data_IF_445557578360
#
_entry.id   IF_445557578360
#
_cell.length_a   1.000
_cell.length_b   1.000
_cell.length_c   1.000
_cell.angle_alpha   90.00
_cell.angle_beta   90.00
_cell.angle_gamma   90.00
#
_symmetry.space_group_name_H-M   'P 1'
#
loop_
_entity.id
_entity.type
_entity.pdbx_description
1 polymer ?
#
# COMPACT_ATOMS: atom_id res chain seq x y z
N UNK A 1 -11.11 12.64 8.93
CA UNK A 1 -10.90 11.31 9.62
C UNK A 1 -10.35 11.00 10.26
N UNK A 2 -9.06 11.52 10.77
CA UNK A 2 -8.62 10.84 12.37
C UNK A 2 -9.61 11.96 13.32
N UNK A 3 -10.20 12.86 13.18
CA UNK A 3 -10.92 13.28 14.61
C UNK A 3 -12.15 12.25 14.58
N UNK A 4 -12.48 11.69 13.53
CA UNK A 4 -13.34 10.75 13.99
C UNK A 4 -13.44 9.29 14.85
N UNK A 5 -12.20 9.20 15.19
CA UNK A 5 -11.57 7.97 16.57
C UNK A 5 -10.54 7.14 15.53
N UNK A 6 -10.35 6.78 14.04
CA UNK A 6 -8.96 6.23 13.77
C UNK A 6 -7.41 6.96 14.16
N UNK A 7 -6.95 6.04 14.96
CA UNK A 7 -5.39 6.86 14.75
C UNK A 7 -4.62 6.51 13.89
N UNK A 8 -5.14 5.85 12.72
CA UNK A 8 -4.41 5.79 11.04
C UNK A 8 -5.32 6.03 10.24
N UNK A 9 -5.22 6.77 8.86
CA UNK A 9 -5.90 7.18 7.61
C UNK A 9 -4.41 6.87 6.40
N UNK A 10 -5.36 6.66 5.81
CA UNK A 10 -4.52 5.87 4.41
C UNK A 10 -5.80 6.34 3.03
N UNK A 11 -5.05 7.05 2.36
CA UNK A 11 -5.89 7.73 1.37
C UNK A 11 -4.95 6.99 0.02
N UNK A 12 -5.21 6.66 -0.90
CA UNK A 12 -4.44 5.66 -1.99
C UNK A 12 -5.10 7.04 -3.72
N UNK A 13 -3.68 7.26 -3.63
CA UNK A 13 -3.86 8.32 -4.96
C UNK A 13 -3.36 7.84 -6.00
N UNK A 14 -3.38 6.15 -6.35
CA UNK A 14 -3.52 5.60 -7.66
C UNK A 14 -1.55 6.06 -7.80
N UNK A 15 -1.25 6.37 -9.30
CA UNK A 15 -0.07 6.61 -9.63
C UNK A 15 0.61 7.80 -8.84
N UNK A 16 -0.34 8.79 -8.18
CA UNK A 16 0.64 9.32 -6.85
C UNK A 16 1.03 8.85 -5.87
N UNK A 17 0.65 7.51 -5.13
CA UNK A 17 1.15 6.80 -4.22
C UNK A 17 0.05 7.06 -2.99
N UNK A 18 0.32 7.43 -2.06
CA UNK A 18 -0.67 7.46 -0.83
C UNK A 18 -0.34 8.31 0.06
N UNK A 19 -1.49 9.05 0.56
CA UNK A 19 -1.25 10.01 2.03
C UNK A 19 -1.85 9.52 3.25
N UNK A 20 -0.57 9.11 3.88
CA UNK A 20 -0.57 8.46 5.49
C UNK A 20 -0.76 10.03 6.27
N UNK A 21 -2.38 9.68 7.39
CA UNK A 21 -2.41 10.40 8.22
C UNK A 21 -2.19 9.06 9.59
N UNK A 22 -1.03 9.44 10.94
CA UNK A 22 -0.91 9.23 11.41
C UNK A 22 -1.63 9.95 13.14
N UNK A 23 -2.10 9.62 14.04
CA UNK A 23 -2.28 10.24 15.15
C UNK A 23 -0.61 9.66 16.42
N UNK A 24 -0.29 10.66 16.13
CA UNK A 24 1.05 10.83 17.35
C UNK A 24 1.13 11.80 18.23
N UNK A 25 1.23 11.77 19.55
CA UNK A 25 1.67 12.78 20.47
C UNK A 25 0.64 13.72 20.63
N UNK A 26 -0.44 13.67 20.82
CA UNK A 26 -2.08 14.13 20.44
C UNK A 26 -2.19 15.46 19.08
N UNK A 27 -1.35 15.44 18.05
CA UNK A 27 -1.57 15.63 16.87
C UNK A 27 -1.66 14.40 15.57
N UNK A 28 -1.80 15.16 14.24
CA UNK A 28 -1.65 13.94 13.32
C UNK A 28 -0.92 14.42 12.82
N UNK A 29 0.28 13.37 12.42
CA UNK A 29 1.20 13.38 11.11
C UNK A 29 0.94 13.32 9.68
N UNK A 30 1.47 13.58 8.88
CA UNK A 30 1.29 13.60 7.71
C UNK A 30 1.97 12.89 6.60
N UNK A 31 1.91 12.04 5.66
CA UNK A 31 3.12 11.98 5.21
C UNK A 31 2.65 11.48 3.50
N UNK A 32 3.40 11.58 2.69
CA UNK A 32 2.92 11.17 1.12
C UNK A 32 3.70 10.45 0.90
N UNK A 33 3.74 9.42 0.34
CA UNK A 33 4.62 8.08 -0.35
C UNK A 33 4.28 8.14 -1.06
N UNK A 34 5.33 7.97 -2.03
CA UNK A 34 4.71 8.25 -3.66
C UNK A 34 5.24 6.55 -4.47
N UNK A 35 4.14 6.75 -5.28
CA UNK A 35 3.98 5.45 -5.95
C UNK A 35 5.54 5.71 -7.08
N UNK A 36 5.85 4.16 -6.92
CA UNK A 36 7.11 4.14 -8.59
C UNK A 36 6.28 4.19 -10.03
N UNK A 37 6.96 4.64 -10.74
CA UNK A 37 6.08 5.31 -12.25
C UNK A 37 6.67 3.82 -12.61
N UNK A 38 4.92 3.43 -13.77
CA UNK A 38 5.19 1.94 -14.10
C UNK A 38 4.12 2.38 -15.80
N UNK A 39 4.33 1.34 -16.57
CA UNK A 39 3.24 0.73 -17.31
C UNK A 39 2.17 0.00 -17.26
N UNK A 40 0.98 0.83 -17.04
CA UNK A 40 -0.33 0.30 -16.33
C UNK A 40 -0.90 -0.37 -17.56
N UNK A 41 -1.26 -1.18 -17.84
CA UNK A 41 -2.48 -2.29 -18.56
C UNK A 41 -3.53 -2.49 -17.64
N UNK A 42 -3.79 -2.71 -16.93
CA UNK A 42 -5.15 -2.42 -16.42
C UNK A 42 -5.26 -1.91 -14.42
N UNK A 43 -5.54 -1.12 -14.13
CA UNK A 43 -5.55 -1.03 -12.86
C UNK A 43 -7.22 -1.28 -12.08
N UNK A 44 -7.75 -2.39 -12.25
CA UNK A 44 -8.84 -2.77 -11.90
C UNK A 44 -8.15 -3.65 -10.54
N UNK A 45 -8.76 -3.40 -8.80
CA UNK A 45 -7.99 -4.33 -7.91
C UNK A 45 -6.88 -3.88 -7.84
N UNK A 46 -6.38 -2.44 -7.73
CA UNK A 46 -4.84 -2.33 -7.12
C UNK A 46 -5.17 -1.85 -5.91
N UNK A 47 -7.00 -1.32 -5.69
CA UNK A 47 -6.84 -0.34 -4.14
C UNK A 47 -6.90 -1.86 -3.38
N UNK A 48 -7.33 -3.31 -4.02
CA UNK A 48 -7.43 -4.61 -3.30
C UNK A 48 -6.67 -5.27 -2.69
N UNK A 49 -5.50 -4.99 -3.73
CA UNK A 49 -4.48 -5.32 -3.78
C UNK A 49 -3.21 -4.59 -2.71
N UNK A 50 -3.29 -3.49 -2.84
CA UNK A 50 -2.67 -2.98 -1.85
C UNK A 50 -3.33 -3.02 -0.12
N UNK A 51 -4.85 -3.08 0.07
CA UNK A 51 -5.24 -3.08 1.63
C UNK A 51 -5.06 -4.78 1.67
N UNK A 52 -4.71 -5.63 0.99
CA UNK A 52 -4.48 -6.83 1.02
C UNK A 52 -3.09 -7.31 1.52
N UNK A 53 -2.34 -6.12 0.72
CA UNK A 53 -1.06 -5.99 0.83
C UNK A 53 -0.06 -5.24 2.98
N UNK A 54 -1.20 -4.38 2.72
CA UNK A 54 -1.21 -3.64 4.20
C UNK A 54 -1.74 -4.53 5.07
N UNK A 55 -2.49 -4.79 4.94
CA UNK A 55 -2.93 -6.38 6.50
C UNK A 55 -1.88 -6.77 6.51
N UNK A 56 -1.54 -8.37 5.24
CA UNK A 56 -0.39 -8.53 5.22
C UNK A 56 0.45 -8.09 6.36
N UNK A 57 1.33 -7.36 5.62
CA UNK A 57 2.41 -6.66 6.82
C UNK A 57 2.00 -6.26 7.91
N UNK A 58 0.82 -5.66 7.99
CA UNK A 58 0.45 -5.07 9.59
C UNK A 58 -0.18 -6.21 10.74
N UNK A 59 -0.59 -7.13 9.94
CA UNK A 59 -0.87 -8.48 10.81
C UNK A 59 0.09 -9.32 11.34
N UNK A 60 1.64 -8.97 10.38
CA UNK A 60 2.77 -9.54 10.50
C UNK A 60 4.01 -8.94 11.87
N UNK A 61 3.47 -7.42 12.00
CA UNK A 61 4.11 -6.86 12.74
C UNK A 61 3.48 -5.53 12.96
N UNK A 62 2.77 -5.72 14.40
CA UNK A 62 1.77 -4.72 14.24
C UNK A 62 2.60 -3.13 14.80
N UNK A 63 3.63 -3.18 15.27
CA UNK A 63 4.46 -2.08 16.16
C UNK A 63 5.78 -1.88 15.04
N UNK A 64 5.63 -2.56 14.22
CA UNK A 64 6.51 -1.81 12.82
C UNK A 64 6.15 -0.72 12.05
N UNK A 65 6.87 -0.25 11.44
CA UNK A 65 6.86 1.16 10.89
C UNK A 65 6.03 1.13 10.10
N UNK A 66 4.64 2.03 9.97
CA UNK A 66 3.64 1.46 9.41
C UNK A 66 4.04 2.05 7.73
N UNK A 67 4.94 3.27 7.82
CA UNK A 67 4.86 3.99 6.68
C UNK A 67 5.88 2.54 5.64
N UNK A 68 6.62 2.32 6.06
CA UNK A 68 7.35 1.10 5.07
C UNK A 68 6.06 -0.12 4.61
N UNK A 69 5.46 -0.15 5.73
CA UNK A 69 4.24 -1.18 5.05
C UNK A 69 3.40 -0.77 3.94
N UNK A 70 3.29 0.37 3.79
CA UNK A 70 2.54 1.22 3.14
C UNK A 70 3.12 1.16 1.70
N UNK A 71 4.63 1.49 2.37
CA UNK A 71 5.31 1.45 0.59
C UNK A 71 5.55 0.51 0.07
N UNK A 72 5.51 -0.69 0.96
CA UNK A 72 5.19 -2.05 0.52
C UNK A 72 4.01 -2.62 -0.19
N UNK A 73 3.22 -2.02 0.65
CA UNK A 73 1.73 -2.24 -0.54
C UNK A 73 1.37 -1.08 -1.32
N UNK A 74 2.06 -0.33 -1.96
CA UNK A 74 1.87 0.34 -2.80
C UNK A 74 2.87 -0.21 -4.05
N UNK A 75 4.23 -0.68 -3.50
CA UNK A 75 4.83 -1.69 -4.75
C UNK A 75 4.03 -2.62 -5.68
N UNK A 76 3.66 -3.64 -4.28
CA UNK A 76 2.79 -4.85 -5.10
C UNK A 76 1.58 -4.02 -5.36
N UNK A 77 0.59 -3.38 -5.25
CA UNK A 77 -0.30 -2.68 -6.29
C UNK A 77 0.09 -2.09 -7.42
N UNK A 78 1.72 -1.54 -7.80
CA UNK A 78 2.15 -1.28 -8.60
C UNK A 78 2.60 -2.33 -9.61
N UNK A 79 2.51 -3.50 -9.15
CA UNK A 79 3.06 -4.67 -9.79
C UNK A 79 1.63 -5.15 -10.31
N UNK A 80 0.66 -5.26 -9.77
CA UNK A 80 -0.94 -5.85 -10.56
C UNK A 80 -1.10 -4.89 -11.29
N UNK A 81 -1.08 -3.70 -11.13
CA UNK A 81 -1.56 -3.12 -12.11
C UNK A 81 -0.79 -3.06 -13.63
N UNK A 82 0.81 -3.50 -13.41
CA UNK A 82 1.04 -4.06 -15.60
C UNK A 82 0.16 -5.18 -16.21
N UNK A 83 -0.62 -5.75 -15.30
CA UNK A 83 -0.94 -7.22 -16.22
C UNK A 83 -2.46 -6.93 -16.31
N UNK A 84 -3.28 -7.95 -16.74
CA UNK A 84 -4.55 -7.78 -16.85
C UNK A 84 -5.39 -8.75 -15.98
N UNK A 85 -6.62 -7.90 -15.56
CA UNK A 85 -7.53 -8.81 -14.35
C UNK A 85 -6.98 -8.12 -13.10
N UNK A 86 -8.42 -8.81 -11.89
CA UNK A 86 -8.16 -8.66 -10.47
C UNK A 86 -7.48 -8.93 -9.88
N UNK A 87 -7.88 -10.13 -9.08
CA UNK A 87 -6.57 -11.42 -8.16
C UNK A 87 -6.13 -11.96 -8.91
N UNK A 88 -6.06 -12.50 -10.59
CA UNK A 88 -5.34 -12.68 -11.59
C UNK A 88 -4.04 -11.74 -12.09
N UNK A 89 -4.40 -10.75 -11.57
CA UNK A 89 -2.96 -9.79 -11.41
C UNK A 89 -1.66 -9.69 -10.47
N UNK A 90 -2.19 -10.16 -9.55
CA UNK A 90 -1.13 -10.11 -7.90
C UNK A 90 0.02 -10.91 -8.32
N UNK A 91 0.94 -10.47 -7.81
CA UNK A 91 1.92 -10.78 -7.80
C UNK A 91 2.37 -12.11 -7.01
N UNK A 92 2.41 -13.08 -7.24
CA UNK A 92 3.16 -14.81 -6.07
C UNK A 92 3.96 -14.06 -5.04
N UNK A 93 4.21 -14.99 -4.12
CA UNK A 93 5.06 -14.89 -3.01
C UNK A 93 6.55 -14.95 -3.67
N UNK A 94 6.77 -15.34 -4.46
CA UNK A 94 8.36 -15.99 -5.41
C UNK A 94 8.32 -15.18 -5.80
N UNK A 95 7.89 -14.32 -7.01
CA UNK A 95 7.86 -13.32 -7.60
C UNK A 95 8.44 -11.84 -6.47
N UNK A 96 7.50 -11.74 -5.37
CA UNK A 96 7.96 -10.79 -4.89
C UNK A 96 9.06 -10.76 -3.64
N UNK A 97 9.87 -12.03 -3.39
CA UNK A 97 11.05 -12.65 -3.14
C UNK A 97 11.73 -11.91 -3.71
N UNK A 98 11.96 -12.34 -5.19
CA UNK A 98 12.93 -12.16 -6.03
C UNK A 98 13.07 -10.95 -6.39
N UNK A 99 12.09 -10.10 -5.86
CA UNK A 99 12.59 -8.32 -6.06
C UNK A 99 12.72 -8.21 -4.63
N UNK A 100 12.96 -8.58 -3.73
CA UNK A 100 13.19 -8.15 -2.13
C UNK A 100 12.10 -7.45 -1.28
N UNK A 101 10.88 -7.67 -1.79
CA UNK A 101 9.66 -6.16 -1.12
C UNK A 101 9.70 -7.21 0.43
N UNK A 102 9.18 -8.53 0.31
CA UNK A 102 9.29 -9.40 1.27
C UNK A 102 10.35 -10.16 1.65
#
# INVERSE_FOLDING_TARGET
MLSLGPRLAIVTLGPKGAIVAVQANGKPEIHHIEAPKVEAVDTTGAGDCFCGSFAHFFNANPDGDVLEMVRKAINIAAISVQRKGTQSSYPSLDELKALKIV
#
